data_IF_857145885813
#
_entry.id   IF_857145885813
#
_cell.length_a   1.000
_cell.length_b   1.000
_cell.length_c   1.000
_cell.angle_alpha   90.00
_cell.angle_beta   90.00
_cell.angle_gamma   90.00
#
_symmetry.space_group_name_H-M   'P 1'
#
loop_
_entity.id
_entity.type
_entity.pdbx_description
1 polymer ?
#
# COMPACT_ATOMS: atom_id res chain seq x y z
N UNK A 1 -12.31 24.79 -4.65
CA UNK A 1 -12.48 23.37 -5.00
C UNK A 1 -12.98 23.17 -4.16
N UNK A 2 -13.65 21.75 -4.42
CA UNK A 2 -14.96 21.04 -3.72
C UNK A 2 -15.23 20.08 -2.57
N UNK A 3 -13.66 20.55 -1.86
CA UNK A 3 -13.45 20.00 -0.90
C UNK A 3 -13.05 18.08 -0.65
N UNK A 4 -12.79 17.72 -2.13
CA UNK A 4 -12.44 16.47 -1.79
C UNK A 4 -11.53 16.34 -1.87
N UNK A 5 -10.33 15.17 -1.22
CA UNK A 5 -8.96 15.13 -1.54
C UNK A 5 -8.29 13.86 -1.53
N UNK A 6 -9.68 12.77 -1.36
CA UNK A 6 -9.59 11.45 -1.83
C UNK A 6 -9.99 10.50 -2.96
N UNK A 7 -9.81 10.39 -4.05
CA UNK A 7 -10.57 9.39 -4.44
C UNK A 7 -10.41 8.03 -4.11
N UNK A 8 -11.06 6.61 -3.87
CA UNK A 8 -10.99 5.55 -3.21
C UNK A 8 -11.61 4.71 -4.35
N UNK A 9 -10.84 3.57 -4.89
CA UNK A 9 -11.00 2.62 -5.63
C UNK A 9 -11.73 1.53 -4.48
N UNK A 10 -12.35 0.83 -4.58
CA UNK A 10 -12.90 -0.52 -4.39
C UNK A 10 -13.65 -1.33 -5.21
N UNK A 11 -13.67 -2.69 -4.91
CA UNK A 11 -13.86 -3.69 -5.15
C UNK A 11 -15.67 -3.28 -5.70
N UNK A 12 -16.36 -3.15 -5.61
CA UNK A 12 -17.65 -2.85 -5.98
C UNK A 12 -18.26 -1.41 -6.36
N UNK A 13 -17.24 -0.30 -5.90
CA UNK A 13 -18.01 1.00 -5.89
C UNK A 13 -16.25 1.83 -5.64
N UNK A 14 -16.63 3.23 -6.20
CA UNK A 14 -15.40 4.18 -6.63
C UNK A 14 -16.56 5.27 -5.89
N UNK A 15 -15.59 6.47 -4.94
CA UNK A 15 -16.13 7.42 -4.15
C UNK A 15 -15.52 8.30 -3.95
N UNK A 16 -15.75 9.74 -3.62
CA UNK A 16 -14.36 10.19 -2.70
C UNK A 16 -14.60 10.87 -1.67
N UNK A 17 -13.42 11.08 -0.95
CA UNK A 17 -13.72 11.22 0.14
C UNK A 17 -12.97 12.56 1.01
N UNK A 18 -13.88 13.67 1.44
CA UNK A 18 -13.07 14.93 2.06
C UNK A 18 -11.76 14.77 3.04
N UNK A 19 -10.94 13.61 3.34
CA UNK A 19 -9.74 13.70 3.81
C UNK A 19 -9.08 12.86 2.90
N UNK A 20 -7.45 13.71 3.19
CA UNK A 20 -6.47 13.04 2.74
C UNK A 20 -5.99 11.38 2.97
N UNK A 21 -5.21 11.50 1.61
CA UNK A 21 -4.67 9.66 1.55
C UNK A 21 -4.27 9.20 2.85
N UNK A 22 -3.17 10.22 3.25
CA UNK A 22 -2.32 9.90 4.60
C UNK A 22 -3.21 9.55 5.93
N UNK A 23 -4.61 10.69 6.12
CA UNK A 23 -5.42 10.66 7.10
C UNK A 23 -6.28 9.30 7.13
N UNK A 24 -6.70 8.73 5.81
CA UNK A 24 -7.49 7.30 5.02
C UNK A 24 -6.55 6.17 5.75
N UNK A 25 -5.58 5.83 5.32
CA UNK A 25 -4.65 4.97 6.48
C UNK A 25 -4.20 5.11 7.34
N UNK A 26 -4.34 6.36 8.35
CA UNK A 26 -4.30 6.03 9.76
C UNK A 26 -5.34 5.66 10.55
N UNK A 27 -6.44 6.14 9.74
CA UNK A 27 -7.58 5.67 10.33
C UNK A 27 -7.82 3.74 10.08
N UNK A 28 -7.29 3.29 8.82
CA UNK A 28 -7.40 1.99 8.52
C UNK A 28 -6.60 1.20 9.22
N UNK A 29 -5.07 1.95 9.92
CA UNK A 29 -4.46 1.28 10.45
C UNK A 29 -4.82 1.02 11.89
N UNK A 30 -5.68 1.73 12.45
CA UNK A 30 -6.54 2.16 13.88
C UNK A 30 -7.75 1.24 13.30
N UNK A 31 -8.44 1.13 12.36
CA UNK A 31 -9.72 0.10 12.73
C UNK A 31 -9.03 -1.22 12.85
N UNK A 32 -8.06 -1.73 12.34
CA UNK A 32 -7.57 -3.22 12.59
C UNK A 32 -6.66 -3.11 13.92
N UNK A 33 -6.75 -1.98 14.96
CA UNK A 33 -6.01 -1.92 16.32
C UNK A 33 -4.08 -1.73 15.95
N UNK A 34 -3.98 -1.02 14.90
CA UNK A 34 -2.49 -0.96 14.71
C UNK A 34 -2.35 0.65 14.96
N UNK A 35 -1.33 1.26 14.63
CA UNK A 35 -0.49 2.54 14.28
C UNK A 35 0.00 3.01 13.41
N UNK A 36 -0.15 3.72 12.36
CA UNK A 36 0.58 3.79 11.00
C UNK A 36 2.26 4.40 11.55
N UNK A 37 2.23 5.24 12.37
CA UNK A 37 3.48 5.77 13.08
C UNK A 37 4.48 4.54 13.66
N UNK A 38 3.71 3.64 14.56
CA UNK A 38 4.15 2.22 14.66
C UNK A 38 4.88 0.97 13.43
N UNK A 39 3.63 1.12 13.06
CA UNK A 39 4.23 0.22 11.59
C UNK A 39 5.08 0.60 10.85
N UNK A 40 5.11 1.97 10.44
CA UNK A 40 5.93 2.64 9.64
C UNK A 40 7.49 2.60 10.58
N UNK A 41 7.73 2.77 11.82
CA UNK A 41 8.88 2.29 12.51
C UNK A 41 9.61 1.20 12.65
N UNK A 42 8.63 0.07 12.72
CA UNK A 42 8.42 -1.50 12.25
C UNK A 42 9.16 -1.79 11.26
N UNK A 43 8.76 -0.93 9.93
CA UNK A 43 9.54 -1.55 8.47
C UNK A 43 10.55 -1.21 8.28
N UNK A 44 11.09 -0.17 8.77
CA UNK A 44 12.16 1.09 8.89
C UNK A 44 13.41 -0.20 9.73
N UNK A 45 12.83 -0.27 11.10
CA UNK A 45 13.72 -0.97 11.76
C UNK A 45 14.41 -2.37 11.34
N UNK A 46 13.18 -2.88 10.75
CA UNK A 46 13.43 -4.12 10.26
C UNK A 46 14.46 -4.15 8.68
N UNK A 47 13.65 -3.60 7.77
CA UNK A 47 13.94 -3.62 6.43
C UNK A 47 15.21 -2.68 6.14
N UNK A 48 15.28 -1.63 6.78
CA UNK A 48 15.75 -0.23 6.57
C UNK A 48 15.36 0.37 5.36
N UNK A 49 14.01 0.25 5.09
CA UNK A 49 13.10 0.96 4.17
C UNK A 49 12.84 2.79 4.65
N UNK A 50 13.35 3.35 4.55
CA UNK A 50 13.19 4.49 5.00
C UNK A 50 12.39 5.76 3.67
N UNK A 51 12.39 5.32 2.55
CA UNK A 51 12.03 6.05 1.54
C UNK A 51 10.93 5.28 1.21
N UNK A 52 9.62 6.35 1.16
CA UNK A 52 8.61 5.39 0.41
C UNK A 52 8.14 3.98 1.13
N UNK A 53 7.96 4.15 2.68
CA UNK A 53 7.83 3.13 3.32
C UNK A 53 6.22 2.22 3.06
N UNK A 54 6.36 0.92 3.24
CA UNK A 54 5.22 0.31 2.68
C UNK A 54 5.00 -0.04 4.10
N UNK A 55 3.39 0.12 5.05
CA UNK A 55 2.46 0.08 5.82
C UNK A 55 1.99 -0.80 5.83
N UNK A 56 1.85 -1.90 6.86
CA UNK A 56 1.47 -3.03 7.45
C UNK A 56 -0.06 -2.80 8.16
N UNK A 57 -1.02 -2.39 7.27
CA UNK A 57 -2.44 -2.40 7.70
C UNK A 57 -2.91 -3.42 8.86
N UNK A 58 -2.38 -4.54 8.53
CA UNK A 58 -3.00 -5.71 9.33
C UNK A 58 -2.27 -7.04 8.99
N UNK A 59 -0.94 -7.23 9.68
CA UNK A 59 -0.53 -8.22 9.97
C UNK A 59 -1.20 -9.67 9.86
N UNK A 60 -2.24 -9.77 10.52
CA UNK A 60 -3.26 -11.10 10.72
C UNK A 60 -4.06 -11.23 8.98
N UNK A 61 -4.43 -10.07 8.64
CA UNK A 61 -5.34 -10.08 7.10
C UNK A 61 -4.08 -10.09 6.12
N UNK A 62 -2.96 -10.25 6.19
CA UNK A 62 -1.84 -9.31 5.59
C UNK A 62 -2.05 -8.63 4.16
N UNK A 63 -2.24 -7.22 5.05
CA UNK A 63 -2.79 -5.99 4.52
C UNK A 63 -1.53 -5.50 4.49
N UNK A 64 -1.42 -4.95 2.97
CA UNK A 64 0.30 -4.08 3.24
C UNK A 64 -0.08 -3.01 1.65
N UNK A 65 -0.25 -1.56 1.92
CA UNK A 65 -0.49 -0.68 1.38
C UNK A 65 1.08 0.10 1.19
N UNK A 66 1.01 0.62 -0.33
CA UNK A 66 2.50 0.76 -0.01
C UNK A 66 2.37 2.71 -0.98
N UNK A 67 3.10 3.40 -1.09
CA UNK A 67 3.11 4.82 -1.35
C UNK A 67 3.61 5.06 -2.48
N UNK A 68 3.27 5.26 -3.69
CA UNK A 68 3.98 6.27 -4.87
C UNK A 68 5.13 6.85 -4.77
N UNK A 69 5.14 7.82 -4.05
CA UNK A 69 5.67 9.06 -4.12
C UNK A 69 6.04 9.12 -2.12
N UNK A 70 6.20 10.38 -2.15
CA UNK A 70 6.39 11.11 -0.70
C UNK A 70 4.90 11.12 0.10
N UNK A 71 4.74 10.13 1.21
CA UNK A 71 2.98 10.51 1.68
C UNK A 71 2.44 11.68 1.64
N UNK A 72 3.66 12.62 2.27
CA UNK A 72 2.99 13.65 2.48
C UNK A 72 2.15 14.37 0.76
N UNK A 73 2.72 14.03 0.29
CA UNK A 73 2.41 14.85 -1.49
C UNK A 73 0.83 14.33 -2.02
N UNK A 74 0.26 15.55 -1.96
CA UNK A 74 -0.78 15.24 -2.90
C UNK A 74 -1.22 14.48 -4.09
N UNK A 75 0.01 14.19 -4.81
CA UNK A 75 0.25 13.42 -5.74
C UNK A 75 0.45 12.06 -5.36
N UNK A 76 0.40 11.70 -4.20
CA UNK A 76 1.19 9.97 -3.64
C UNK A 76 -0.53 9.18 -3.94
N UNK A 77 -0.10 8.07 -4.63
CA UNK A 77 -1.38 7.24 -4.90
C UNK A 77 -1.06 6.04 -3.97
N UNK A 78 -1.59 5.61 -3.37
CA UNK A 78 -1.60 4.56 -2.16
C UNK A 78 -2.07 3.33 -3.04
N UNK A 79 -0.77 2.22 -2.86
CA UNK A 79 -1.92 0.79 -3.43
C UNK A 79 -1.73 -0.34 -2.71
N UNK A 80 -2.83 -1.00 -2.63
CA UNK A 80 -2.88 -2.12 -1.76
C UNK A 80 -2.26 -3.60 -2.30
N UNK A 81 -0.61 -3.77 -1.58
CA UNK A 81 -0.37 -4.72 -2.48
C UNK A 81 -0.57 -6.36 -2.96
N UNK A 82 -1.69 -6.99 -1.51
CA UNK A 82 -2.34 -7.89 -2.14
C UNK A 82 -3.13 -7.84 -3.01
N UNK A 83 -3.34 -6.94 -3.53
CA UNK A 83 -4.88 -6.79 -4.62
C UNK A 83 -4.47 -7.25 -5.42
N UNK A 84 -3.08 -6.78 -6.07
CA UNK A 84 -1.86 -6.67 -7.45
C UNK A 84 -1.77 -7.78 -8.09
N UNK A 85 -2.62 -8.25 -9.01
CA UNK A 85 -2.34 -9.65 -9.48
C UNK A 85 -0.70 -8.90 -10.35
N UNK A 86 -1.13 -8.28 -11.56
CA UNK A 86 0.28 -8.29 -12.38
C UNK A 86 0.23 -6.49 -12.85
N UNK A 87 1.08 -6.14 -12.83
CA UNK A 87 1.48 -4.75 -13.52
C UNK A 87 2.97 -4.77 -14.99
N UNK A 88 1.99 -3.81 -15.60
CA UNK A 88 2.71 -3.62 -16.43
C UNK A 88 3.42 -2.42 -17.29
N UNK A 89 4.49 -2.06 -18.14
CA UNK A 89 5.52 -0.70 -18.30
C UNK A 89 4.41 -0.40 -19.49
N UNK A 90 3.99 1.03 -19.32
CA UNK A 90 3.14 1.69 -20.15
C UNK A 90 4.42 3.29 -20.76
N UNK A 91 3.76 3.53 -21.79
CA UNK A 91 4.81 4.79 -22.46
C UNK A 91 4.91 6.18 -21.53
N UNK A 92 3.56 6.30 -20.99
CA UNK A 92 3.76 7.31 -19.60
C UNK A 92 3.32 6.80 -18.28
N UNK A 93 3.80 5.65 -17.88
CA UNK A 93 3.81 5.37 -16.65
C UNK A 93 3.13 3.59 -16.42
N UNK A 94 2.45 3.03 -15.86
CA UNK A 94 2.35 1.68 -15.27
C UNK A 94 0.98 1.32 -15.28
N UNK A 95 0.64 0.44 -15.97
CA UNK A 95 -0.84 -0.72 -15.90
C UNK A 95 -0.81 -1.61 -14.73
N UNK A 96 -1.83 -0.95 -13.71
CA UNK A 96 -1.61 -1.95 -12.31
C UNK A 96 -3.37 -2.99 -13.15
N UNK A 97 -3.30 -4.46 -12.62
CA UNK A 97 -4.14 -5.13 -12.91
C UNK A 97 -4.44 -5.65 -11.46
N UNK A 98 -5.90 -5.81 -11.13
CA UNK A 98 -5.83 -6.21 -9.49
C UNK A 98 -6.89 -7.45 -9.41
N UNK A 99 -7.05 -8.28 -8.46
CA UNK A 99 -7.57 -9.37 -8.40
C UNK A 99 -9.38 -9.39 -8.81
N UNK A 100 -9.73 -8.05 -8.38
CA UNK A 100 -11.15 -7.95 -8.81
C UNK A 100 -11.54 -7.79 -10.00
N UNK A 101 -10.63 -7.79 -11.10
CA UNK A 101 -10.86 -7.71 -12.42
C UNK A 101 -10.87 -6.09 -13.10
N UNK A 102 -10.25 -5.45 -12.15
CA UNK A 102 -10.26 -3.83 -12.37
C UNK A 102 -8.48 -3.60 -12.72
N UNK A 103 -8.67 -2.19 -13.77
CA UNK A 103 -7.10 -2.57 -14.14
C UNK A 103 -7.26 -0.50 -14.09
N UNK A 104 -5.93 -0.44 -13.85
CA UNK A 104 -5.68 1.63 -13.41
C UNK A 104 -4.40 1.38 -14.52
N UNK A 105 -4.54 2.53 -15.23
CA UNK A 105 -3.22 2.99 -15.34
C UNK A 105 -2.93 4.42 -14.94
N UNK A 106 -1.38 4.15 -13.79
CA UNK A 106 -1.06 5.86 -13.37
C UNK A 106 0.00 6.20 -13.93
N UNK A 107 0.11 7.24 -13.46
CA UNK A 107 1.26 7.99 -14.32
C UNK A 107 2.39 8.15 -13.19
N UNK A 108 2.72 6.59 -12.72
CA UNK A 108 4.30 6.56 -12.41
C UNK A 108 4.87 5.65 -12.43
N UNK A 109 6.53 6.07 -12.69
CA UNK A 109 7.09 4.69 -13.17
C UNK A 109 7.12 3.18 -12.90
N UNK A 110 7.36 2.25 -14.06
CA UNK A 110 7.71 1.18 -13.41
C UNK A 110 8.45 0.58 -12.73
N UNK A 111 9.53 1.11 -12.88
CA UNK A 111 10.67 1.11 -11.87
C UNK A 111 10.01 1.25 -9.86
N UNK A 112 9.05 2.00 -9.89
CA UNK A 112 9.07 2.94 -8.80
C UNK A 112 7.84 1.30 -8.26
N UNK A 113 7.05 0.93 -8.98
CA UNK A 113 6.19 0.34 -8.66
C UNK A 113 6.81 -1.27 -8.34
N UNK A 114 7.59 -1.53 -9.22
CA UNK A 114 8.72 -2.92 -9.17
C UNK A 114 9.48 -2.74 -8.10
N UNK A 115 10.05 -1.63 -7.69
CA UNK A 115 10.42 -1.79 -6.11
C UNK A 115 9.82 -1.44 -5.28
N UNK A 116 8.91 -0.74 -5.54
CA UNK A 116 7.84 -1.13 -3.93
C UNK A 116 7.35 -2.45 -3.71
N UNK A 117 6.85 -3.17 -4.86
CA UNK A 117 6.36 -4.45 -4.44
C UNK A 117 7.53 -5.46 -4.27
N UNK A 118 8.59 -5.00 -4.72
CA UNK A 118 9.30 -5.56 -4.49
C UNK A 118 10.01 -5.89 -2.36
N UNK A 119 9.68 -4.88 -2.25
CA UNK A 119 9.80 -4.22 -0.58
C UNK A 119 8.46 -4.87 -0.37
N UNK A 120 7.60 -4.98 -0.89
CA UNK A 120 6.44 -5.61 -0.25
C UNK A 120 6.56 -7.04 0.01
N UNK A 121 7.13 -7.62 -1.31
CA UNK A 121 7.24 -9.34 -1.13
C UNK A 121 8.07 -9.70 0.36
N UNK A 122 9.02 -8.84 0.54
CA UNK A 122 10.18 -9.15 1.23
C UNK A 122 9.36 -9.21 3.10
N UNK A 123 8.88 -8.04 2.99
CA UNK A 123 7.47 -8.00 4.48
C UNK A 123 6.81 -9.03 4.61
N UNK A 124 6.10 -9.47 3.48
CA UNK A 124 5.03 -10.45 2.97
C UNK A 124 5.59 -12.25 3.97
N UNK A 125 7.04 -12.15 3.10
CA UNK A 125 7.62 -13.16 3.80
C UNK A 125 8.27 -13.19 5.09
N UNK A 126 8.49 -12.01 5.87
CA UNK A 126 9.09 -12.12 7.06
C UNK A 126 7.37 -12.26 7.41
N UNK A 127 6.44 -11.55 7.74
CA UNK A 127 5.71 -11.92 8.12
C UNK A 127 5.22 -12.97 8.27
N UNK A 128 4.87 -13.61 6.75
CA UNK A 128 4.87 -15.06 7.37
C UNK A 128 5.50 -16.19 7.63
N UNK A 129 6.72 -15.94 7.51
CA UNK A 129 7.83 -16.59 8.56
C UNK A 129 7.28 -16.31 10.09
N UNK A 130 7.70 -15.02 10.59
CA UNK A 130 7.04 -15.20 12.21
C UNK A 130 5.66 -16.42 12.41
N UNK A 131 4.35 -15.69 11.50
CA UNK A 131 3.44 -16.62 11.66
C UNK A 131 3.39 -17.60 11.85
N UNK A 132 4.52 -18.09 11.18
CA UNK A 132 4.45 -19.85 11.00
C UNK A 132 5.19 -20.59 12.31
N UNK A 133 6.55 -19.75 12.42
CA UNK A 133 7.02 -19.78 13.69
C UNK A 133 6.51 -19.85 15.16
N UNK A 134 5.23 -18.58 15.15
CA UNK A 134 4.09 -18.73 16.20
C UNK A 134 3.45 -19.93 16.52
N UNK A 135 3.25 -20.43 15.11
CA UNK A 135 1.87 -22.03 15.27
C UNK A 135 2.51 -23.11 15.34
N UNK A 136 4.14 -23.22 14.73
CA UNK A 136 5.09 -24.66 15.69
C UNK A 136 5.21 -24.56 16.78
N UNK A 137 5.03 -23.46 17.34
CA UNK A 137 5.71 -23.57 18.96
C UNK A 137 4.24 -24.20 19.94
#
# INVERSE_FOLDING_TARGET
SNGYCTYVVEKNKDFYLSIDCLKLLKYGCNFYGNSYNIQRQFVIDIFNYYIKTPIIVSSYNMIIFFPTCTPSSKKCIWLAYNNITRYVKESNGTKIYFDNGKEMNIKVPYTTIDNQITKCIKIEKYLNGIMRKTVEK
#
